data_IF_758141273518
#
_entry.id   IF_758141273518
#
_cell.length_a   1.000
_cell.length_b   1.000
_cell.length_c   1.000
_cell.angle_alpha   90.00
_cell.angle_beta   90.00
_cell.angle_gamma   90.00
#
_symmetry.space_group_name_H-M   'P 1'
#
loop_
_entity.id
_entity.type
_entity.pdbx_description
1 polymer ?
#
# COMPACT_ATOMS: atom_id res chain seq x y z
N UNK A 1 -8.21 -2.30 27.27
CA UNK A 1 -9.79 -1.48 26.68
C UNK A 1 -9.70 -0.63 25.78
N UNK A 2 -8.68 0.11 25.45
CA UNK A 2 -8.76 0.83 24.39
C UNK A 2 -8.09 0.02 22.67
N UNK A 3 -7.30 -1.09 22.90
CA UNK A 3 -6.76 -1.83 22.17
C UNK A 3 -7.93 -2.57 20.95
N UNK A 4 -8.80 -3.25 22.48
CA UNK A 4 -9.65 -4.01 21.50
C UNK A 4 -10.80 -3.23 20.85
N UNK A 5 -11.18 -1.98 21.04
CA UNK A 5 -12.06 -0.63 20.53
C UNK A 5 -11.26 -0.63 19.21
N UNK A 6 -10.28 -1.12 19.13
CA UNK A 6 -9.68 0.44 17.08
C UNK A 6 -9.50 -1.30 16.55
N UNK A 7 -9.46 -2.39 17.03
CA UNK A 7 -9.56 -3.66 16.38
C UNK A 7 -11.01 -4.03 16.10
N UNK A 8 -11.58 -4.23 16.94
CA UNK A 8 -13.24 -4.10 16.94
C UNK A 8 -13.69 -3.21 15.62
N UNK A 9 -13.48 -1.90 15.89
CA UNK A 9 -13.43 -1.08 14.75
C UNK A 9 -12.88 -1.18 13.07
N UNK A 10 -11.51 -1.54 13.12
CA UNK A 10 -11.17 -2.13 12.22
C UNK A 10 -11.97 -3.74 11.39
N UNK A 11 -12.39 -4.33 12.18
CA UNK A 11 -13.35 -5.52 11.91
C UNK A 11 -14.67 -5.14 11.39
N UNK A 12 -15.25 -3.62 12.30
CA UNK A 12 -16.82 -3.46 11.63
C UNK A 12 -16.62 -3.27 10.23
N UNK A 13 -15.35 -2.28 10.15
CA UNK A 13 -15.26 -1.78 9.01
C UNK A 13 -15.23 -2.17 7.44
N UNK A 14 -14.07 -3.62 8.09
CA UNK A 14 -13.80 -5.03 7.32
C UNK A 14 -15.16 -5.78 6.34
N UNK A 15 -15.91 -5.84 7.73
CA UNK A 15 -17.29 -6.48 7.33
C UNK A 15 -18.58 -5.51 6.79
N UNK A 16 -18.72 -3.98 7.00
CA UNK A 16 -19.15 -3.25 6.88
C UNK A 16 -18.70 -3.11 5.30
N UNK A 17 -17.42 -3.13 4.75
CA UNK A 17 -17.26 -2.79 3.11
C UNK A 17 -17.53 -4.75 2.33
N UNK A 18 -17.57 -5.60 2.95
CA UNK A 18 -17.82 -6.85 2.42
C UNK A 18 -19.15 -6.85 2.45
N UNK A 19 -20.32 -6.21 3.28
CA UNK A 19 -21.53 -6.30 3.25
C UNK A 19 -21.77 -5.53 2.19
N UNK A 20 -21.19 -4.31 2.40
CA UNK A 20 -21.37 -3.26 0.72
C UNK A 20 -21.48 -3.73 -0.44
N UNK A 21 -20.84 -5.05 -1.02
CA UNK A 21 -20.91 -5.65 -2.28
C UNK A 21 -22.26 -5.69 -2.51
N UNK A 22 -22.80 -6.28 -1.86
CA UNK A 22 -24.52 -6.31 -2.37
C UNK A 22 -25.26 -5.15 -2.52
N UNK A 23 -24.78 -4.10 -2.29
CA UNK A 23 -25.44 -2.75 -2.88
C UNK A 23 -25.04 -1.42 -3.64
N UNK A 24 -23.70 -1.41 -3.76
CA UNK A 24 -22.52 -1.25 -4.43
C UNK A 24 -22.64 -1.49 -5.70
N UNK A 25 -23.04 -0.25 -6.99
CA UNK A 25 -22.55 -0.50 -8.27
C UNK A 25 -20.73 -0.79 -8.46
N UNK A 26 -20.58 -1.81 -9.70
CA UNK A 26 -19.69 -2.25 -10.56
C UNK A 26 -18.45 -1.56 -10.50
N UNK A 27 -18.80 0.52 -11.10
CA UNK A 27 -17.70 1.55 -11.15
C UNK A 27 -16.92 1.24 -9.57
N UNK A 28 -17.59 1.35 -8.58
CA UNK A 28 -17.43 1.53 -7.32
C UNK A 28 -16.55 0.61 -6.55
N UNK A 29 -16.97 -0.54 -6.81
CA UNK A 29 -16.33 -1.84 -6.15
C UNK A 29 -15.14 -2.20 -6.93
N UNK A 30 -14.60 -1.47 -8.51
CA UNK A 30 -13.64 -1.26 -8.90
C UNK A 30 -12.37 -0.22 -8.11
N UNK A 31 -13.36 0.71 -8.01
CA UNK A 31 -12.44 1.60 -6.92
C UNK A 31 -12.23 1.17 -5.62
N UNK A 32 -12.93 0.82 -4.70
CA UNK A 32 -12.72 0.38 -3.55
C UNK A 32 -11.51 -1.00 -3.35
N UNK A 33 -11.78 -1.59 -4.36
CA UNK A 33 -10.47 -2.81 -4.53
C UNK A 33 -8.99 -1.85 -4.37
N UNK A 34 -9.10 -1.04 -5.46
CA UNK A 34 -7.93 0.07 -5.98
C UNK A 34 -8.06 0.18 -4.34
N UNK A 35 -8.26 0.97 -3.90
CA UNK A 35 -8.33 1.95 -2.70
C UNK A 35 -7.59 1.22 -1.65
N UNK A 36 -7.93 -0.59 -1.26
CA UNK A 36 -7.38 -0.99 -0.60
C UNK A 36 -6.42 -1.71 -1.26
N UNK A 37 -6.17 -2.10 -2.09
CA UNK A 37 -4.77 -2.69 -2.65
C UNK A 37 -3.96 -2.34 -2.73
N UNK A 38 -4.08 -0.34 -2.83
CA UNK A 38 -2.89 1.09 -2.93
C UNK A 38 -2.70 0.93 -1.38
N UNK A 39 -3.79 0.86 -0.52
CA UNK A 39 -3.63 1.11 1.07
C UNK A 39 -2.87 -0.34 1.72
N UNK A 40 -2.84 -1.08 1.24
CA UNK A 40 -1.64 -2.12 1.47
C UNK A 40 -0.52 -1.82 1.06
N UNK A 41 -0.07 -1.41 -0.16
CA UNK A 41 1.20 -0.93 -0.58
C UNK A 41 1.60 -0.01 0.65
N UNK A 42 1.11 1.21 0.73
CA UNK A 42 1.13 2.17 1.70
C UNK A 42 1.35 1.92 2.90
N UNK A 43 0.86 0.80 3.45
CA UNK A 43 1.33 0.24 5.08
C UNK A 43 2.28 0.16 5.02
N UNK A 44 3.33 -0.55 4.15
CA UNK A 44 4.64 -0.81 4.01
C UNK A 44 5.10 0.39 3.98
N UNK A 45 5.12 1.46 3.39
CA UNK A 45 5.50 2.74 2.92
C UNK A 45 5.87 3.31 4.72
N UNK A 46 4.45 3.48 5.06
CA UNK A 46 4.44 4.10 6.53
C UNK A 46 5.23 3.16 7.63
N UNK A 47 5.20 1.56 7.57
CA UNK A 47 6.20 1.47 8.85
C UNK A 47 7.39 1.57 8.06
N UNK A 48 7.90 2.05 7.08
CA UNK A 48 9.33 2.29 6.38
C UNK A 48 9.48 3.64 7.07
N UNK A 49 8.53 4.39 6.87
CA UNK A 49 8.78 5.52 7.19
C UNK A 49 9.04 5.93 8.56
N UNK A 50 7.98 5.78 9.61
CA UNK A 50 8.46 5.09 10.98
C UNK A 50 9.57 4.68 11.65
N UNK A 51 10.59 4.30 10.62
CA UNK A 51 11.92 3.42 10.76
C UNK A 51 12.96 4.82 10.75
N UNK A 52 12.37 5.93 9.81
CA UNK A 52 13.37 6.96 9.20
C UNK A 52 13.89 6.41 7.68
N UNK A 53 12.89 5.55 7.13
CA UNK A 53 13.34 5.46 5.71
C UNK A 53 11.96 5.44 4.79
N UNK A 54 12.35 6.68 3.56
CA UNK A 54 11.50 6.97 3.01
C UNK A 54 11.93 5.85 1.38
N UNK A 55 10.60 5.07 1.10
CA UNK A 55 11.57 4.01 0.19
C UNK A 55 10.04 4.51 -1.08
N UNK A 56 11.13 5.09 -2.21
CA UNK A 56 10.82 5.16 -3.55
C UNK A 56 10.80 3.53 -4.54
N UNK A 57 10.90 2.97 -3.75
CA UNK A 57 10.84 1.49 -4.73
C UNK A 57 9.80 0.57 -4.47
N UNK A 58 8.76 1.11 -3.29
CA UNK A 58 7.67 0.32 -3.44
C UNK A 58 7.09 -0.62 -4.87
N UNK A 59 6.93 0.65 -5.91
CA UNK A 59 6.61 0.01 -7.13
C UNK A 59 7.18 -0.82 -7.84
N UNK A 60 8.22 -1.22 -7.20
CA UNK A 60 9.45 -2.59 -7.25
C UNK A 60 8.21 -3.77 -7.05
N UNK A 61 8.17 -3.86 -5.87
CA UNK A 61 7.18 -4.92 -5.30
C UNK A 61 5.88 -4.82 -5.91
N UNK A 62 5.06 -4.00 -6.26
CA UNK A 62 3.81 -3.99 -6.35
C UNK A 62 3.68 -4.47 -7.83
N UNK A 63 5.22 -3.91 -8.94
CA UNK A 63 4.39 -4.79 -10.15
C UNK A 63 5.52 -6.22 -9.83
N UNK A 64 6.38 -6.52 -8.99
CA UNK A 64 6.95 -8.00 -8.72
C UNK A 64 5.51 -8.80 -8.49
N UNK A 65 4.78 -8.30 -7.34
CA UNK A 65 3.21 -8.91 -7.02
C UNK A 65 2.55 -8.85 -8.61
N UNK A 66 1.90 -8.02 -9.50
CA UNK A 66 1.10 -8.00 -10.26
C UNK A 66 1.78 -9.04 -11.31
N UNK A 67 2.73 -8.94 -11.87
CA UNK A 67 3.82 -9.94 -12.42
C UNK A 67 4.16 -11.49 -12.47
N UNK A 68 3.83 -11.90 -10.95
CA UNK A 68 4.24 -12.78 -10.16
C UNK A 68 2.39 -13.47 -10.23
N UNK A 69 1.59 -12.77 -10.63
CA UNK A 69 0.44 -13.17 -11.15
C UNK A 69 0.21 -13.14 -12.16
N UNK A 70 0.46 -12.74 -13.38
CA UNK A 70 0.21 -12.86 -14.47
C UNK A 70 1.08 -13.60 -15.39
N UNK A 71 2.66 -13.79 -14.86
CA UNK A 71 3.86 -14.96 -15.27
C UNK A 71 2.96 -16.87 -15.11
N UNK A 72 2.33 -16.48 -13.49
CA UNK A 72 1.86 -17.60 -12.53
C UNK A 72 0.86 -18.55 -13.68
N UNK A 73 -0.17 -17.06 -14.11
CA UNK A 73 -1.31 -17.28 -14.79
C UNK A 73 -0.93 -18.05 -16.19
N UNK A 74 -0.34 -17.06 -16.85
CA UNK A 74 0.34 -17.39 -18.32
C UNK A 74 1.00 -18.49 -18.58
N UNK A 75 2.40 -18.75 -18.26
CA UNK A 75 3.59 -19.69 -17.82
C UNK A 75 3.45 -20.75 -17.26
N UNK A 76 3.07 -20.93 -16.26
CA UNK A 76 2.51 -22.05 -15.20
C UNK A 76 1.05 -22.61 -15.34
N UNK A 77 0.35 -22.15 -15.98
CA UNK A 77 -1.10 -22.18 -16.20
C UNK A 77 -1.62 -22.55 -15.15
N UNK A 78 -1.39 -21.58 -13.83
CA UNK A 78 -2.23 -21.34 -12.44
C UNK A 78 -3.26 -20.25 -12.70
N UNK A 79 -4.20 -21.54 -12.47
CA UNK A 79 -5.97 -20.67 -12.70
C UNK A 79 -6.13 -19.98 -11.07
N UNK A 80 -5.35 -20.77 -9.86
CA UNK A 80 -5.96 -20.63 -8.16
C UNK A 80 -5.57 -19.12 -7.82
N UNK A 81 -6.84 -18.20 -7.43
CA UNK A 81 -6.13 -17.46 -6.88
C UNK A 81 -5.28 -17.27 -5.88
N UNK A 82 -5.63 -18.08 -4.75
CA UNK A 82 -5.37 -18.80 -3.45
C UNK A 82 -3.43 -18.64 -4.15
N UNK A 83 -3.87 -19.36 -5.05
CA UNK A 83 -1.91 -19.99 -5.48
C UNK A 83 -1.05 -18.76 -6.01
N UNK A 84 -1.95 -18.13 -6.89
CA UNK A 84 -1.13 -16.70 -7.18
C UNK A 84 -1.03 -15.80 -6.03
N UNK A 85 -1.93 -15.78 -5.16
CA UNK A 85 -0.97 -14.24 -4.29
C UNK A 85 -0.06 -15.25 -3.37
N UNK A 86 -0.09 -16.67 -3.18
CA UNK A 86 1.33 -17.33 -2.54
C UNK A 86 2.32 -17.10 -3.53
N UNK A 87 2.33 -16.84 -4.68
CA UNK A 87 3.47 -17.05 -5.39
C UNK A 87 3.78 -15.20 -5.58
N UNK A 88 3.13 -14.62 -5.32
CA UNK A 88 3.29 -13.28 -5.32
C UNK A 88 3.92 -12.96 -3.92
N UNK A 89 3.52 -13.58 -2.72
CA UNK A 89 4.38 -13.55 -1.70
C UNK A 89 5.60 -13.93 -1.43
N UNK A 90 5.50 -15.43 -2.35
CA UNK A 90 6.88 -15.75 -2.01
C UNK A 90 7.92 -15.16 -2.88
N UNK A 91 7.56 -14.75 -3.84
CA UNK A 91 8.01 -13.58 -4.84
C UNK A 91 8.82 -12.68 -3.95
N UNK A 92 8.34 -11.78 -3.34
CA UNK A 92 8.47 -10.70 -2.62
C UNK A 92 9.40 -11.07 -1.48
N UNK A 93 9.06 -11.87 -0.65
CA UNK A 93 9.75 -12.66 0.49
C UNK A 93 11.23 -12.76 0.15
N UNK A 94 11.42 -13.44 -1.48
CA UNK A 94 12.52 -14.17 -1.97
C UNK A 94 13.37 -12.72 -2.45
N UNK A 95 12.93 -11.70 -3.32
CA UNK A 95 13.51 -10.58 -4.07
C UNK A 95 13.56 -9.50 -2.59
N UNK A 96 12.72 -9.06 -2.00
CA UNK A 96 12.16 -8.38 -0.50
C UNK A 96 13.69 -8.82 0.25
N UNK A 97 13.78 -9.99 0.66
CA UNK A 97 15.16 -10.41 1.60
C UNK A 97 16.08 -10.52 0.93
N UNK A 98 16.69 -10.95 -0.18
CA UNK A 98 17.35 -10.38 -1.07
C UNK A 98 17.75 -8.85 -0.96
N UNK A 99 17.17 -7.80 -1.67
CA UNK A 99 16.97 -6.66 -1.65
C UNK A 99 17.38 -5.88 -0.20
N UNK A 100 16.52 -6.56 0.68
CA UNK A 100 16.74 -5.83 2.07
C UNK A 100 18.02 -5.80 2.78
N UNK A 101 18.85 -7.38 2.43
CA UNK A 101 19.90 -7.37 2.84
C UNK A 101 20.94 -6.27 2.90
N UNK A 102 20.71 -5.77 0.99
CA UNK A 102 21.73 -4.52 1.15
C UNK A 102 21.19 -2.94 1.33
N UNK A 103 19.77 -2.89 1.40
CA UNK A 103 19.09 -1.38 1.66
C UNK A 103 19.48 -1.54 2.96
N UNK A 104 18.96 -2.25 3.52
CA UNK A 104 19.22 -2.35 5.15
C UNK A 104 20.68 -1.42 6.12
N UNK A 105 21.44 -1.46 4.64
CA UNK A 105 23.01 -0.34 5.18
C UNK A 105 23.29 0.72 4.66
N UNK A 106 21.99 1.16 4.36
CA UNK A 106 21.64 2.52 3.75
C UNK A 106 20.66 2.90 4.38
N UNK A 107 20.42 4.48 4.78
CA UNK A 107 19.85 5.46 5.62
C UNK A 107 19.47 6.52 4.43
N UNK A 108 18.50 7.16 4.74
CA UNK A 108 17.60 8.28 4.35
C UNK A 108 17.64 8.53 2.50
N UNK A 109 18.46 9.73 2.20
CA UNK A 109 18.25 9.71 1.22
C UNK A 109 19.09 8.70 0.21
N UNK A 110 19.90 7.55 0.61
CA UNK A 110 20.65 6.68 0.28
C UNK A 110 19.55 5.79 -0.21
N UNK A 111 19.20 5.56 1.11
CA UNK A 111 18.04 4.36 0.95
C UNK A 111 16.73 4.53 -0.47
N UNK A 112 16.38 5.91 -0.17
CA UNK A 112 15.83 6.37 -1.35
C UNK A 112 16.14 6.44 -2.48
N UNK A 113 17.21 6.91 -3.01
CA UNK A 113 17.49 6.64 -4.24
C UNK A 113 18.30 5.12 -4.68
N UNK A 114 18.70 4.32 -3.78
CA UNK A 114 18.85 2.98 -4.53
C UNK A 114 17.06 2.32 -4.14
N UNK A 115 16.50 2.45 -3.44
CA UNK A 115 15.35 1.71 -3.82
C UNK A 115 14.87 2.04 -5.12
N UNK A 116 14.98 3.48 -5.62
CA UNK A 116 14.44 3.97 -6.67
C UNK A 116 15.16 3.41 -8.05
N UNK A 117 16.11 3.11 -7.92
CA UNK A 117 17.39 2.50 -8.99
C UNK A 117 16.79 0.79 -8.90
N UNK A 118 16.62 0.52 -7.79
CA UNK A 118 16.26 -1.36 -7.88
C UNK A 118 14.89 -1.15 -8.89
N UNK A 119 13.94 -0.25 -8.30
CA UNK A 119 12.50 -0.39 -9.25
C UNK A 119 12.66 0.52 -10.98
N UNK A 120 13.64 1.34 -11.24
CA UNK A 120 13.85 1.45 -12.45
C UNK A 120 14.77 0.33 -12.80
N UNK A 121 15.65 -0.34 -12.92
CA UNK A 121 16.31 -1.63 -13.56
C UNK A 121 15.14 -2.64 -13.63
N UNK A 122 14.07 -2.74 -12.79
CA UNK A 122 13.47 -3.98 -13.03
C UNK A 122 12.17 -3.14 -14.19
N UNK A 123 11.91 -1.86 -14.67
CA UNK A 123 10.99 -1.35 -15.37
C UNK A 123 11.47 -1.65 -16.62
N UNK A 124 13.01 -1.19 -16.67
CA UNK A 124 14.13 -1.68 -18.02
C UNK A 124 14.34 -2.68 -18.34
N UNK A 125 14.21 -3.57 -17.18
CA UNK A 125 14.31 -5.58 -17.79
C UNK A 125 12.99 -5.58 -18.23
N UNK A 126 11.77 -4.57 -17.75
CA UNK A 126 10.32 -5.43 -18.11
C UNK A 126 9.82 -4.62 -19.65
N UNK A 127 10.44 -3.63 -20.15
CA UNK A 127 10.63 -2.94 -21.22
C UNK A 127 10.78 -3.61 -22.27
N UNK A 128 12.53 -4.00 -21.98
CA UNK A 128 13.25 -3.75 -22.85
C UNK A 128 12.96 -5.96 -23.16
N UNK A 129 11.68 -6.52 -22.53
CA UNK A 129 11.60 -7.96 -22.88
C UNK A 129 10.59 -8.16 -23.96
N UNK A 130 10.34 -8.49 -24.98
CA UNK A 130 9.09 -8.98 -25.40
C UNK A 130 8.76 -9.96 -24.73
N UNK A 131 8.93 -11.16 -23.85
CA UNK A 131 8.65 -12.54 -23.62
C UNK A 131 7.27 -12.01 -22.11
N UNK A 132 7.94 -10.85 -21.85
CA UNK A 132 7.56 -10.20 -20.49
C UNK A 132 6.49 -9.12 -20.62
N UNK A 133 5.97 -9.13 -22.18
CA UNK A 133 4.86 -7.99 -22.70
C UNK A 133 5.64 -7.16 -22.96
N UNK A 134 6.64 -6.44 -22.71
CA UNK A 134 7.30 -4.79 -23.19
C UNK A 134 6.69 -3.41 -22.76
N UNK A 135 6.44 -2.82 -23.20
CA UNK A 135 5.97 -1.49 -22.95
C UNK A 135 4.20 -0.89 -22.29
N UNK A 136 3.33 -2.64 -23.24
CA UNK A 136 2.29 -3.14 -23.32
C UNK A 136 1.78 -4.06 -22.04
N UNK A 137 2.76 -4.94 -21.64
CA UNK A 137 2.53 -5.85 -20.51
C UNK A 137 1.38 -6.72 -20.93
N UNK A 138 0.53 -7.43 -20.76
CA UNK A 138 -0.20 -8.78 -20.90
C UNK A 138 -1.45 -8.96 -20.02
N UNK A 139 -2.42 -9.44 -20.52
CA UNK A 139 -3.40 -9.61 -20.06
C UNK A 139 -3.42 -11.11 -18.74
N UNK A 140 -3.92 -10.77 -17.67
CA UNK A 140 -4.02 -12.32 -16.57
C UNK A 140 -5.57 -12.93 -17.46
N UNK A 141 -5.63 -14.22 -17.41
CA UNK A 141 -6.85 -14.70 -18.26
C UNK A 141 -7.01 -15.98 -16.90
N UNK A 142 -8.22 -16.43 -16.79
CA UNK A 142 -9.09 -17.17 -16.36
C UNK A 142 -8.62 -18.06 -15.10
N UNK A 143 -8.51 -16.59 -14.27
CA UNK A 143 -9.06 -16.78 -12.50
C UNK A 143 -10.22 -17.80 -12.37
N UNK A 144 -10.01 -18.90 -11.16
CA UNK A 144 -10.39 -20.18 -10.68
C UNK A 144 -10.70 -19.78 -9.51
N UNK A 145 -11.38 -20.78 -8.79
CA UNK A 145 -11.30 -20.92 -6.94
C UNK A 145 -11.87 -22.00 -6.94
N UNK A 146 -10.68 -23.22 -6.46
CA UNK A 146 -10.63 -23.90 -6.00
C UNK A 146 -10.82 -25.42 -7.54
N UNK A 147 -9.92 -24.38 -8.64
CA UNK A 147 -10.18 -25.44 -9.52
C UNK A 147 -11.47 -25.18 -10.69
N UNK A 148 -12.50 -24.63 -10.20
CA UNK A 148 -13.36 -24.05 -10.88
C UNK A 148 -13.32 -22.80 -11.73
N UNK A 149 -13.53 -22.83 -13.00
CA UNK A 149 -13.27 -21.85 -13.53
C UNK A 149 -14.82 -20.56 -13.12
N UNK A 150 -14.39 -19.58 -12.98
CA UNK A 150 -14.85 -18.26 -12.39
C UNK A 150 -15.80 -17.53 -13.47
N UNK A 151 -16.83 -17.38 -13.87
CA UNK A 151 -17.58 -16.20 -14.89
C UNK A 151 -16.90 -14.47 -14.44
N UNK A 152 -16.93 -13.74 -15.28
CA UNK A 152 -15.86 -12.39 -15.25
C UNK A 152 -17.14 -11.75 -13.98
N UNK A 153 -18.19 -12.05 -13.63
CA UNK A 153 -19.05 -11.35 -12.81
C UNK A 153 -18.48 -12.16 -11.28
N UNK A 154 -18.13 -13.05 -11.46
CA UNK A 154 -17.58 -14.18 -9.81
C UNK A 154 -16.56 -13.68 -9.95
N UNK A 155 -15.39 -13.88 -10.69
CA UNK A 155 -14.21 -13.09 -10.54
C UNK A 155 -13.93 -11.51 -9.53
N UNK A 156 -14.63 -10.53 -10.36
CA UNK A 156 -15.17 -9.61 -9.91
C UNK A 156 -15.56 -9.55 -8.29
N UNK A 157 -16.96 -10.10 -8.16
CA UNK A 157 -17.25 -10.43 -6.27
C UNK A 157 -16.18 -10.93 -5.84
N UNK A 158 -15.32 -12.11 -6.29
CA UNK A 158 -14.32 -12.94 -5.17
C UNK A 158 -13.06 -11.90 -5.24
N UNK A 159 -12.96 -11.14 -6.11
CA UNK A 159 -11.44 -10.37 -5.93
C UNK A 159 -12.16 -9.45 -4.85
N UNK A 160 -13.07 -8.57 -5.07
CA UNK A 160 -13.47 -8.06 -4.63
C UNK A 160 -13.43 -8.19 -2.81
N UNK A 161 -14.16 -9.38 -2.73
CA UNK A 161 -14.60 -9.97 -1.08
C UNK A 161 -13.26 -9.96 -0.93
N UNK A 162 -12.08 -10.42 -1.35
CA UNK A 162 -10.68 -11.65 -1.14
C UNK A 162 -10.22 -9.99 -0.53
N UNK A 163 -9.89 -8.90 -1.61
CA UNK A 163 -9.17 -7.91 -1.22
C UNK A 163 -10.07 -7.22 0.08
N UNK A 164 -10.99 -7.26 0.23
CA UNK A 164 -11.67 -6.37 1.60
C UNK A 164 -11.02 -8.13 2.84
N UNK A 165 -11.04 -8.73 2.66
CA UNK A 165 -10.70 -9.87 3.33
C UNK A 165 -9.33 -9.70 3.55
N UNK A 166 -8.38 -9.72 2.96
CA UNK A 166 -6.91 -9.29 3.39
C UNK A 166 -6.81 -7.85 3.69
N UNK A 167 -7.26 -6.95 3.02
CA UNK A 167 -6.80 -5.70 3.80
C UNK A 167 -7.76 -5.70 5.02
N UNK A 168 -8.49 -6.33 5.86
CA UNK A 168 -8.69 -5.81 6.98
C UNK A 168 -7.98 -7.42 7.60
N UNK A 169 -7.20 -8.04 7.26
CA UNK A 169 -6.77 -8.73 8.10
C UNK A 169 -5.33 -8.06 8.38
N UNK A 170 -4.57 -7.74 7.23
CA UNK A 170 -3.32 -7.33 7.26
C UNK A 170 -3.48 -5.67 7.96
N UNK A 171 -4.41 -4.59 8.18
CA UNK A 171 -4.62 -3.76 8.76
C UNK A 171 -5.21 -3.98 10.37
N UNK A 172 -5.35 -5.33 10.68
CA UNK A 172 -5.40 -5.69 12.01
C UNK A 172 -3.82 -6.20 12.25
N UNK A 173 -3.35 -7.33 11.50
CA UNK A 173 -1.97 -7.24 11.49
C UNK A 173 -1.28 -6.16 11.93
N UNK A 174 -1.25 -5.17 10.87
CA UNK A 174 -0.28 -3.68 10.88
C UNK A 174 -0.27 -3.29 12.13
N UNK A 175 -1.40 -3.33 12.90
CA UNK A 175 -1.82 -2.39 14.06
C UNK A 175 -1.08 -3.13 15.14
N UNK A 176 -1.21 -4.53 15.04
CA UNK A 176 -0.46 -5.50 16.17
C UNK A 176 0.82 -5.29 15.81
N UNK A 177 1.62 -5.47 15.06
CA UNK A 177 2.65 -5.41 14.58
C UNK A 177 3.47 -3.78 15.13
N UNK A 178 2.60 -2.75 14.75
CA UNK A 178 2.47 -1.33 14.95
C UNK A 178 3.32 -0.58 16.60
N UNK A 179 2.62 -1.97 17.33
CA UNK A 179 2.30 -1.73 18.92
C UNK A 179 3.48 -2.94 19.50
N UNK A 180 4.19 -3.59 18.77
CA UNK A 180 4.54 -4.60 19.43
C UNK A 180 5.66 -4.21 19.64
N UNK A 181 7.18 -4.94 20.38
CA UNK A 181 8.60 -4.37 20.07
C UNK A 181 9.49 -3.85 19.52
N UNK A 182 9.22 -5.03 18.34
CA UNK A 182 9.50 -4.49 16.93
C UNK A 182 9.32 -3.20 15.89
N UNK A 183 7.77 -3.16 16.45
CA UNK A 183 6.99 -1.85 15.70
C UNK A 183 7.78 -0.56 16.26
N UNK A 184 7.94 -0.42 17.67
CA UNK A 184 8.64 0.70 18.41
C UNK A 184 9.95 0.35 18.16
N UNK A 185 10.72 -0.69 17.93
CA UNK A 185 12.20 -0.48 17.70
C UNK A 185 12.51 0.36 16.40
N UNK A 186 11.29 0.43 15.39
CA UNK A 186 11.75 1.10 14.24
C UNK A 186 11.41 2.62 14.67
N UNK A 187 10.48 3.27 15.43
CA UNK A 187 10.47 4.56 15.50
C UNK A 187 11.69 5.45 16.31
N UNK A 188 12.51 4.25 17.59
CA UNK A 188 13.10 3.96 17.99
C UNK A 188 14.93 4.45 17.07
N UNK A 189 15.03 3.17 16.19
CA UNK A 189 15.56 3.46 15.01
C UNK A 189 15.77 5.22 14.49
N UNK A 190 14.54 5.30 14.25
CA UNK A 190 14.83 7.09 13.72
C UNK A 190 15.22 7.85 14.70
N UNK A 191 15.10 7.64 15.39
CA UNK A 191 15.48 8.92 16.64
C UNK A 191 17.25 8.94 16.87
N UNK A 192 17.25 7.83 17.18
CA UNK A 192 19.20 7.05 17.64
C UNK A 192 19.36 6.04 17.50
N UNK A 193 20.09 5.73 16.25
CA UNK A 193 20.85 4.50 16.27
C UNK A 193 21.83 4.04 16.81
N UNK A 194 22.57 5.09 17.29
CA UNK A 194 23.66 4.51 18.04
C UNK A 194 22.87 4.10 19.47
N UNK A 195 22.56 5.07 20.09
CA UNK A 195 21.46 4.53 21.46
C UNK A 195 20.80 2.70 21.14
N UNK A 196 19.64 2.72 20.21
CA UNK A 196 19.27 1.62 19.75
C UNK A 196 20.22 0.28 20.00
N UNK A 197 21.78 0.67 19.62
CA UNK A 197 22.63 -0.38 19.57
C UNK A 197 23.48 -0.45 21.03
N UNK A 198 23.37 0.39 21.63
CA UNK A 198 23.72 0.33 23.95
C UNK A 198 22.56 0.25 23.87
N UNK A 199 21.33 -0.54 23.41
CA UNK A 199 20.44 -1.53 24.26
C UNK A 199 20.31 -2.98 23.80
N UNK A 200 21.66 -3.37 22.87
CA UNK A 200 21.37 -4.37 22.51
C UNK A 200 21.06 -4.98 21.19
N UNK A 201 19.86 -3.73 20.46
CA UNK A 201 18.92 -4.26 19.39
C UNK A 201 20.00 -3.73 18.29
N UNK A 202 20.15 -4.64 17.35
CA UNK A 202 20.98 -3.88 15.72
C UNK A 202 19.94 -3.07 14.97
N UNK A 203 19.68 -1.77 14.91
CA UNK A 203 19.18 -1.10 13.92
C UNK A 203 19.20 -1.76 12.23
N UNK A 204 20.41 -2.42 11.80
CA UNK A 204 20.39 -2.76 10.99
C UNK A 204 19.43 -3.94 10.63
N UNK A 205 19.15 -4.80 11.31
CA UNK A 205 17.75 -6.00 11.78
C UNK A 205 16.92 -5.21 11.77
N UNK A 206 16.40 -4.18 12.17
CA UNK A 206 15.16 -3.64 12.49
C UNK A 206 14.75 -3.32 11.32
N UNK A 207 15.05 -2.70 10.60
CA UNK A 207 15.36 -2.05 9.13
C UNK A 207 14.79 -3.08 8.28
N UNK A 208 15.83 -3.98 8.36
CA UNK A 208 15.74 -5.36 7.29
C UNK A 208 14.50 -5.89 7.40
N UNK A 209 13.91 -6.38 8.88
CA UNK A 209 12.55 -6.99 8.95
C UNK A 209 11.56 -6.39 8.36
N UNK A 210 11.72 -4.69 8.91
CA UNK A 210 10.16 -3.72 8.33
C UNK A 210 10.50 -3.56 6.85
N UNK A 211 11.77 -4.08 6.20
CA UNK A 211 11.68 -3.94 4.69
C UNK A 211 11.25 -4.87 3.93
N UNK A 212 11.34 -6.49 4.17
CA UNK A 212 11.03 -7.34 3.97
C UNK A 212 8.99 -7.99 4.52
N UNK A 213 8.82 -6.89 5.21
CA UNK A 213 7.44 -6.34 5.36
C UNK A 213 6.67 -5.77 4.76
N UNK A 214 7.21 -4.75 4.49
CA UNK A 214 7.17 -3.66 3.45
C UNK A 214 6.93 -4.77 1.60
N UNK A 215 8.08 -5.25 1.61
CA UNK A 215 7.98 -5.53 0.20
C UNK A 215 6.77 -6.52 0.00
N UNK A 216 6.27 -7.52 1.05
CA UNK A 216 5.06 -8.34 0.69
C UNK A 216 3.77 -7.48 0.87
N UNK A 217 3.64 -6.53 1.90
CA UNK A 217 2.41 -5.61 1.49
C UNK A 217 2.55 -4.93 0.09
N UNK A 218 3.36 -4.48 -0.71
CA UNK A 218 3.78 -3.90 -1.82
C UNK A 218 3.46 -5.09 -3.00
N UNK A 219 3.41 -6.31 -2.44
CA UNK A 219 3.38 -7.22 -3.41
C UNK A 219 1.71 -7.82 -3.21
N UNK A 220 1.29 -8.31 -2.28
CA UNK A 220 0.03 -8.10 -2.25
C UNK A 220 -1.05 -7.09 -2.90
N UNK A 221 -0.42 -6.06 -2.41
CA UNK A 221 -1.30 -4.63 -3.32
C UNK A 221 -1.15 -4.74 -4.77
N UNK A 222 -0.01 -4.94 -5.13
CA UNK A 222 0.20 -5.65 -6.81
C UNK A 222 -0.73 -6.37 -7.48
N UNK A 223 -0.69 -7.76 -6.81
CA UNK A 223 -1.42 -8.97 -6.95
C UNK A 223 -2.68 -8.70 -7.00
N UNK A 224 -3.56 -7.93 -6.27
CA UNK A 224 -4.89 -7.93 -6.12
C UNK A 224 -5.35 -7.13 -6.92
N UNK A 225 -4.68 -5.69 -7.48
CA UNK A 225 -4.87 -4.95 -8.88
C UNK A 225 -4.67 -5.70 -9.64
N UNK A 226 -3.63 -6.58 -10.41
CA UNK A 226 -3.68 -7.38 -11.08
C UNK A 226 -4.67 -8.11 -11.53
N UNK A 227 -5.31 -8.58 -10.64
CA UNK A 227 -6.06 -10.14 -10.69
C UNK A 227 -7.67 -8.91 -10.93
N UNK A 228 -7.78 -7.42 -10.42
CA UNK A 228 -8.76 -6.84 -10.36
C UNK A 228 -9.21 -6.60 -12.26
N UNK A 229 -7.78 -5.41 -12.71
CA UNK A 229 -7.90 -4.89 -13.98
C UNK A 229 -7.87 -6.24 -14.88
N UNK A 230 -7.52 -7.48 -14.42
CA UNK A 230 -7.11 -8.56 -15.74
C UNK A 230 -5.93 -8.08 -16.31
N UNK A 231 -5.37 -7.08 -16.11
CA UNK A 231 -3.86 -6.66 -16.94
C UNK A 231 -2.00 -6.30 -15.90
N UNK A 232 -1.79 -6.58 -16.47
CA UNK A 232 -0.11 -6.40 -15.93
C UNK A 232 0.60 -5.60 -16.82
N UNK A 233 1.73 -4.57 -16.32
CA UNK A 233 1.94 -3.71 -17.32
C UNK A 233 3.39 -2.70 -16.99
N UNK A 234 4.66 -2.94 -17.32
CA UNK A 234 5.28 -2.31 -16.24
C UNK A 234 5.65 -1.33 -16.11
N UNK A 235 4.77 -0.20 -16.39
CA UNK A 235 4.09 1.00 -15.38
C UNK A 235 4.10 0.95 -14.03
N UNK A 236 3.54 -0.27 -13.80
CA UNK A 236 3.48 -0.27 -12.12
C UNK A 236 4.69 -0.25 -11.58
N UNK A 237 6.30 -0.45 -12.18
CA UNK A 237 7.57 -0.22 -11.69
C UNK A 237 8.06 0.70 -11.92
N UNK A 238 7.48 2.01 -12.48
CA UNK A 238 7.82 2.98 -12.99
C UNK A 238 7.86 4.17 -11.21
N UNK A 239 8.56 5.07 -11.68
CA UNK A 239 9.35 5.80 -10.41
C UNK A 239 7.74 6.44 -10.11
N UNK A 240 7.14 7.14 -10.83
CA UNK A 240 5.86 7.65 -10.68
C UNK A 240 4.54 7.43 -9.65
N UNK A 241 5.05 5.63 -9.83
CA UNK A 241 4.22 4.73 -9.15
C UNK A 241 4.20 4.33 -7.96
N UNK A 242 5.47 5.03 -7.36
CA UNK A 242 6.19 4.98 -6.03
C UNK A 242 5.95 6.38 -5.29
N UNK A 243 5.93 7.18 -6.47
CA UNK A 243 5.75 8.46 -6.08
C UNK A 243 4.69 9.04 -5.27
N UNK A 244 3.05 8.20 -6.07
CA UNK A 244 1.89 8.09 -5.52
C UNK A 244 1.66 7.28 -4.26
N UNK A 245 2.64 6.32 -4.16
CA UNK A 245 2.26 5.41 -2.67
C UNK A 245 3.15 6.66 -1.64
N UNK A 246 3.91 7.01 -2.03
CA UNK A 246 4.74 8.06 -0.91
C UNK A 246 3.74 9.66 -0.38
N UNK A 247 3.17 9.32 -1.31
CA UNK A 247 2.02 11.06 -1.46
C UNK A 247 0.48 10.54 -1.00
N UNK A 248 0.19 9.11 -1.24
CA UNK A 248 -0.94 8.95 0.07
C UNK A 248 -0.65 8.80 1.30
N UNK A 249 0.90 8.27 1.86
CA UNK A 249 1.21 7.63 2.97
C UNK A 249 1.35 9.60 3.46
N UNK A 250 1.18 10.62 2.97
CA UNK A 250 1.90 11.99 3.41
C UNK A 250 0.63 12.63 3.91
N UNK A 251 -0.87 12.37 2.65
CA UNK A 251 -1.93 12.74 2.82
C UNK A 251 -2.67 12.37 4.39
N UNK A 252 -2.58 10.58 4.10
CA UNK A 252 -3.04 9.90 4.96
C UNK A 252 -2.58 10.32 6.83
N UNK A 253 -1.36 10.05 6.74
CA UNK A 253 -0.40 10.26 8.15
C UNK A 253 0.08 9.18 8.22
N UNK A 254 1.42 8.93 9.07
CA UNK A 254 2.05 7.81 9.33
C UNK A 254 2.03 7.44 10.73
N UNK A 255 1.27 7.64 11.57
CA UNK A 255 1.17 7.11 12.67
C UNK A 255 -0.15 6.02 13.01
N UNK A 256 -1.01 5.85 12.48
CA UNK A 256 -2.21 5.05 12.69
C UNK A 256 -2.63 4.56 11.08
N UNK A 257 -2.92 3.05 11.14
CA UNK A 257 -3.29 2.52 10.44
C UNK A 257 -3.90 2.89 9.68
N UNK A 258 -5.48 3.60 10.14
CA UNK A 258 -6.81 3.77 9.93
C UNK A 258 -6.27 4.90 8.93
N UNK A 259 -5.09 5.92 9.09
CA UNK A 259 -4.65 6.90 8.11
C UNK A 259 -4.59 6.52 7.15
N UNK A 260 -3.94 5.34 6.77
CA UNK A 260 -3.55 5.30 5.70
C UNK A 260 -4.82 4.77 4.61
N UNK A 261 -5.33 3.83 5.43
CA UNK A 261 -6.80 3.91 4.50
C UNK A 261 -7.89 5.00 3.76
N UNK A 262 -7.82 5.95 4.63
CA UNK A 262 -9.00 6.96 4.50
C UNK A 262 -7.80 7.99 3.57
N UNK A 263 -6.19 7.92 4.30
CA UNK A 263 -5.35 8.67 2.64
C UNK A 263 -5.65 8.00 1.01
N UNK A 264 -5.61 6.94 0.92
CA UNK A 264 -5.89 6.01 -0.09
C UNK A 264 -7.35 6.28 -0.63
N UNK A 265 -8.09 6.45 -0.20
CA UNK A 265 -9.82 6.48 -0.19
C UNK A 265 -9.55 8.17 -0.99
N UNK A 266 -9.14 8.94 0.15
CA UNK A 266 -9.33 10.21 -0.35
C UNK A 266 -8.49 10.49 -1.98
N UNK A 267 -7.34 10.35 -1.95
CA UNK A 267 -6.58 9.92 -3.41
C UNK A 267 -6.87 9.21 -4.40
N UNK A 268 -7.76 8.35 -4.03
CA UNK A 268 -8.36 7.49 -5.21
C UNK A 268 -9.23 8.63 -5.79
N UNK A 269 -10.16 9.14 -4.88
CA UNK A 269 -11.81 9.68 -5.08
C UNK A 269 -11.38 11.28 -5.85
N UNK A 270 -10.02 11.85 -5.05
CA UNK A 270 -9.72 13.12 -6.21
C UNK A 270 -8.83 12.52 -7.54
N UNK A 271 -8.28 11.26 -7.54
CA UNK A 271 -7.89 11.18 -8.76
C UNK A 271 -8.90 10.77 -9.96
N UNK A 272 -9.85 9.99 -9.44
CA UNK A 272 -11.01 10.00 -10.08
C UNK A 272 -11.97 10.92 -10.80
N UNK A 273 -12.32 11.66 -9.97
CA UNK A 273 -12.98 12.72 -10.45
C UNK A 273 -11.99 13.74 -11.22
N UNK A 274 -10.65 14.08 -10.68
CA UNK A 274 -9.96 14.85 -11.46
C UNK A 274 -9.36 14.67 -12.63
N UNK A 275 -9.46 13.25 -12.87
CA UNK A 275 -9.56 12.69 -14.31
C UNK A 275 -10.75 12.79 -15.19
N UNK A 276 -11.91 12.96 -14.91
CA UNK A 276 -13.06 12.85 -15.45
C UNK A 276 -13.57 14.40 -15.45
N UNK A 277 -13.04 15.07 -14.60
CA UNK A 277 -13.29 16.62 -14.93
C UNK A 277 -12.38 17.83 -15.45
N UNK A 278 -11.03 17.00 -15.60
CA UNK A 278 -9.67 17.92 -15.94
C UNK A 278 -8.61 16.65 -16.48
N UNK A 279 -8.34 16.02 -17.39
CA UNK A 279 -7.86 14.83 -17.56
C UNK A 279 -6.80 15.14 -18.19
N UNK A 280 -6.04 16.61 -18.52
CA UNK A 280 -4.98 17.29 -18.45
C UNK A 280 -4.16 17.49 -17.39
N UNK A 281 -4.84 17.93 -16.61
CA UNK A 281 -4.29 19.04 -15.32
C UNK A 281 -4.67 18.07 -14.10
N UNK A 282 -4.85 16.46 -14.04
CA UNK A 282 -5.40 15.76 -13.21
C UNK A 282 -4.10 15.85 -12.30
N UNK A 283 -2.67 15.40 -12.69
CA UNK A 283 -1.30 15.53 -11.41
C UNK A 283 -1.43 17.09 -11.18
N UNK A 284 -1.79 17.92 -11.61
CA UNK A 284 -1.45 19.48 -10.77
C UNK A 284 -2.84 19.58 -9.84
N UNK A 285 -3.88 18.96 -10.06
CA UNK A 285 -4.83 18.95 -8.98
C UNK A 285 -4.87 18.20 -8.03
N UNK A 286 -3.66 17.05 -8.13
CA UNK A 286 -3.16 16.10 -6.88
C UNK A 286 -2.18 16.79 -6.20
N UNK A 287 -1.30 18.00 -7.10
CA UNK A 287 -0.04 18.04 -6.02
C UNK A 287 -0.53 19.69 -5.61
N UNK A 288 -1.71 20.03 -5.96
CA UNK A 288 -2.30 21.35 -5.34
C UNK A 288 -3.04 20.63 -3.99
N UNK A 289 -3.90 19.22 -4.26
CA UNK A 289 -4.50 19.05 -2.97
C UNK A 289 -3.54 19.06 -1.86
N UNK A 290 -1.84 17.72 -1.80
CA UNK A 290 -1.44 17.29 -1.31
C UNK A 290 -0.98 18.40 -0.09
N UNK A 291 -0.67 19.57 -1.26
CA UNK A 291 0.22 20.79 -0.83
C UNK A 291 -0.63 21.81 0.32
N UNK A 292 -2.18 21.66 -0.21
CA UNK A 292 -2.68 22.01 1.01
C UNK A 292 -2.97 21.43 1.81
N UNK A 293 -2.88 20.10 1.93
CA UNK A 293 -3.10 18.95 3.17
C UNK A 293 -1.85 19.12 3.73
N UNK A 294 -0.50 19.22 3.86
CA UNK A 294 0.82 19.44 4.20
C UNK A 294 0.50 21.21 4.57
N UNK A 295 0.15 21.80 4.34
CA UNK A 295 -0.03 23.87 4.67
C UNK A 295 -0.90 23.62 5.95
N UNK A 296 -1.93 23.00 5.39
CA UNK A 296 -3.08 22.90 6.29
C UNK A 296 -3.20 22.02 8.05
N UNK A 297 -3.01 20.91 7.46
CA UNK A 297 -2.86 19.50 8.49
C UNK A 297 -1.98 18.99 8.62
N UNK A 298 -0.64 19.59 9.16
CA UNK A 298 0.24 19.01 9.07
C UNK A 298 0.50 17.53 9.74
N UNK A 299 -0.47 17.03 10.28
CA UNK A 299 -0.19 15.48 10.28
C UNK A 299 -1.22 14.36 9.68
N UNK A 300 -1.63 15.32 8.64
CA UNK A 300 -2.35 14.44 7.92
C UNK A 300 -3.80 14.21 7.96
N UNK A 301 -4.55 13.79 7.42
CA UNK A 301 -6.41 13.77 7.54
C UNK A 301 -6.47 13.90 8.60
N UNK A 302 -5.73 12.20 9.43
CA UNK A 302 -6.18 11.64 10.56
C UNK A 302 -6.37 12.89 11.71
N UNK A 303 -5.44 14.07 11.58
CA UNK A 303 -5.77 15.06 12.34
C UNK A 303 -6.83 15.80 12.28
N UNK A 304 -7.83 16.09 11.69
CA UNK A 304 -9.10 16.49 11.39
C UNK A 304 -9.84 16.30 12.84
N UNK A 305 -10.41 15.29 13.22
CA UNK A 305 -11.48 15.15 14.27
C UNK A 305 -10.66 15.97 16.01
N UNK A 306 -9.27 15.95 15.68
CA UNK A 306 -8.28 16.65 17.15
C UNK A 306 -8.49 17.88 17.13
N UNK A 307 -8.35 18.49 15.76
CA UNK A 307 -8.12 19.86 15.24
C UNK A 307 -9.48 20.70 15.69
N UNK A 308 -10.63 19.83 14.81
CA UNK A 308 -12.07 20.60 15.45
C UNK A 308 -12.49 20.67 16.87
N UNK A 309 -11.72 19.02 17.66
CA UNK A 309 -12.00 19.54 18.88
C UNK A 309 -11.82 20.59 19.63
N UNK A 310 -10.18 20.93 19.09
CA UNK A 310 -9.56 22.04 19.78
C UNK A 310 -10.52 23.22 19.74
N UNK A 311 -10.40 23.50 18.35
CA UNK A 311 -11.47 24.88 17.75
C UNK A 311 -12.80 24.72 18.64
N UNK A 312 -13.57 23.87 18.70
CA UNK A 312 -14.92 24.21 19.35
C UNK A 312 -14.64 24.21 20.65
N UNK A 313 -13.71 24.14 21.39
CA UNK A 313 -13.08 23.63 22.74
C UNK A 313 -12.78 25.49 23.05
N UNK A 314 -11.72 26.10 22.43
CA UNK A 314 -11.59 27.46 21.70
C UNK A 314 -13.09 28.30 21.82
N UNK A 315 -13.58 28.23 20.79
CA UNK A 315 -14.92 28.41 20.92
C UNK A 315 -15.90 28.86 22.15
N UNK A 316 -16.20 27.92 22.90
CA UNK A 316 -16.86 27.08 23.83
C UNK A 316 -16.30 28.13 25.40
N UNK A 317 -15.10 28.27 25.43
CA UNK A 317 -14.03 28.56 26.21
C UNK A 317 -14.46 30.75 25.83
N UNK A 318 -14.76 31.01 24.97
CA UNK A 318 -15.05 32.42 24.06
C UNK A 318 -16.64 32.95 24.33
N UNK A 319 -17.36 32.23 24.39
CA UNK A 319 -18.56 32.29 24.52
C UNK A 319 -18.85 32.53 26.32
N UNK A 320 -18.05 31.93 26.90
CA UNK A 320 -18.41 31.88 28.46
C UNK A 320 -17.61 33.02 29.06
N UNK A 321 -17.07 34.14 28.35
CA UNK A 321 -16.58 35.08 28.92
C UNK A 321 -17.17 36.23 28.41
#
# INVERSE_FOLDING_TARGET
MRENRTLLLIMSTGVLLMAARLVVPEWVSLMIVTVLAKALVVLGVVLLMRGGLVSFGQGLYYCLGGYAVGLGSRWFGISDIFLLLALAVVVALLVGGALGFLLSRYREIFFAMLSLALSMILYGLLTSNEALGSDDGFTVRNLSLFGEALTPHQIEATVYLLTCGIATLVACLAHLYMRAPMGFAGSAVHQNEVRVEYLGLSPRTVSYSNYVVASVLGALGGALIAMDNGHVSPNMAFWAQSGEFVFIALMGGINHVGAVFIGATVFEIVRTFALEFAPQAWRIILGSVLVLIICFLPFGLWSLPEKIRGIKAARSQKEAT
#
